data_IF_728801108750
#
_entry.id   IF_728801108750
#
_cell.length_a   1.000
_cell.length_b   1.000
_cell.length_c   1.000
_cell.angle_alpha   90.00
_cell.angle_beta   90.00
_cell.angle_gamma   90.00
#
_symmetry.space_group_name_H-M   'P 1'
#
loop_
_entity.id
_entity.type
_entity.pdbx_description
1 polymer ?
#
# COMPACT_ATOMS: atom_id res chain seq x y z
N UNK A 1 -2.94 5.50 28.52
CA UNK A 1 -2.63 4.66 27.62
C UNK A 1 -3.94 3.50 28.40
N UNK A 2 -3.41 3.15 29.49
CA UNK A 2 -4.37 2.19 30.22
C UNK A 2 -5.82 2.48 30.36
N UNK A 3 -5.31 3.96 31.77
CA UNK A 3 -6.65 4.03 31.70
C UNK A 3 -7.58 4.78 31.11
N UNK A 4 -7.12 5.22 29.84
CA UNK A 4 -8.24 5.76 28.71
C UNK A 4 -8.44 4.78 28.13
N UNK A 5 -7.85 3.29 27.76
CA UNK A 5 -8.63 2.32 27.33
C UNK A 5 -9.69 1.54 28.59
N UNK A 6 -9.29 1.90 29.69
CA UNK A 6 -10.54 0.98 30.57
C UNK A 6 -11.78 1.66 30.41
N UNK A 7 -11.31 3.22 30.64
CA UNK A 7 -12.93 4.17 30.32
C UNK A 7 -13.42 3.97 28.94
N UNK A 8 -12.80 3.55 28.12
CA UNK A 8 -13.08 3.47 26.48
C UNK A 8 -14.08 2.22 26.57
N UNK A 9 -13.63 1.04 27.60
CA UNK A 9 -14.48 -0.42 27.43
C UNK A 9 -15.65 -0.15 28.41
N UNK A 10 -15.56 0.69 29.32
CA UNK A 10 -16.68 0.95 30.12
C UNK A 10 -17.60 1.56 29.44
N UNK A 11 -17.44 2.90 28.75
CA UNK A 11 -18.71 3.59 28.28
C UNK A 11 -19.26 3.20 27.00
N UNK A 12 -18.50 1.89 26.26
CA UNK A 12 -19.31 1.49 25.04
C UNK A 12 -19.72 0.25 25.71
N UNK A 13 -20.03 -0.09 26.83
CA UNK A 13 -20.50 -1.38 27.53
C UNK A 13 -21.86 -0.92 28.33
N UNK A 14 -22.09 0.59 28.55
CA UNK A 14 -22.96 1.05 29.05
C UNK A 14 -23.76 2.27 28.36
N UNK A 15 -23.31 2.40 27.42
CA UNK A 15 -24.00 3.28 26.13
C UNK A 15 -24.72 2.65 25.10
N UNK A 16 -25.87 2.46 25.17
CA UNK A 16 -27.33 2.56 23.91
C UNK A 16 -26.78 2.99 22.65
N UNK A 17 -26.35 4.44 22.84
CA UNK A 17 -26.02 5.03 21.73
C UNK A 17 -24.82 5.46 21.44
N UNK A 18 -23.43 4.82 20.87
CA UNK A 18 -22.62 5.25 19.92
C UNK A 18 -22.29 6.20 19.73
N UNK A 19 -22.90 7.23 19.29
CA UNK A 19 -22.44 8.87 19.35
C UNK A 19 -22.34 9.75 20.16
N UNK A 20 -23.02 9.83 20.80
CA UNK A 20 -23.16 9.82 22.72
C UNK A 20 -21.81 9.71 23.38
N UNK A 21 -21.78 8.39 23.38
CA UNK A 21 -20.13 7.90 23.89
C UNK A 21 -19.14 8.35 23.01
N UNK A 22 -19.18 8.75 21.93
CA UNK A 22 -17.65 9.15 20.90
C UNK A 22 -17.48 10.75 21.42
N UNK A 23 -18.69 11.32 21.46
CA UNK A 23 -18.63 13.13 21.81
C UNK A 23 -18.15 13.43 23.33
N UNK A 24 -18.46 12.31 24.39
CA UNK A 24 -17.81 12.84 25.58
C UNK A 24 -16.19 12.23 25.57
N UNK A 25 -16.07 11.70 24.98
CA UNK A 25 -14.67 11.63 24.67
C UNK A 25 -13.30 12.70 24.90
N UNK A 26 -12.53 12.79 25.35
CA UNK A 26 -11.52 14.17 25.36
C UNK A 26 -10.51 14.55 24.20
N UNK A 27 -10.72 13.12 23.34
CA UNK A 27 -10.05 13.11 22.17
C UNK A 27 -11.35 12.51 20.99
N UNK A 28 -10.95 13.04 19.77
CA UNK A 28 -11.65 12.66 18.74
C UNK A 28 -10.85 11.44 17.99
N UNK A 29 -11.92 9.91 18.49
CA UNK A 29 -11.44 8.53 17.69
C UNK A 29 -11.07 8.41 16.95
N UNK A 30 -11.64 8.99 15.74
CA UNK A 30 -11.41 8.99 14.65
C UNK A 30 -9.78 10.12 14.27
N UNK A 31 -9.73 11.45 14.93
CA UNK A 31 -8.64 11.59 14.60
C UNK A 31 -7.11 10.75 14.97
N UNK A 32 -7.51 9.85 16.10
CA UNK A 32 -6.57 9.30 16.30
C UNK A 32 -6.10 8.07 15.35
N UNK A 33 -7.50 7.11 14.86
CA UNK A 33 -7.38 6.13 14.36
C UNK A 33 -6.67 6.93 12.55
N UNK A 34 -6.84 8.02 12.06
CA UNK A 34 -7.29 8.82 10.90
C UNK A 34 -5.16 8.65 11.16
N UNK A 35 -4.88 9.31 11.81
CA UNK A 35 -3.12 9.69 12.63
C UNK A 35 -2.48 8.20 12.34
N UNK A 36 -3.19 7.22 12.50
CA UNK A 36 -2.49 5.54 13.13
C UNK A 36 -2.76 5.24 11.62
N UNK A 37 -3.88 5.13 10.79
CA UNK A 37 -4.21 4.66 9.69
C UNK A 37 -3.10 5.08 8.35
N UNK A 38 -2.86 6.73 8.46
CA UNK A 38 -2.09 7.44 7.57
C UNK A 38 -0.66 7.33 7.81
N UNK A 39 -0.36 6.70 9.32
CA UNK A 39 1.09 6.48 9.05
C UNK A 39 1.98 7.95 9.75
N UNK A 40 2.98 7.42 9.15
CA UNK A 40 4.10 8.93 8.84
C UNK A 40 4.36 9.57 7.68
N UNK A 41 2.96 9.25 6.82
CA UNK A 41 3.03 9.30 5.30
C UNK A 41 4.04 9.19 4.41
N UNK A 42 4.97 8.35 4.69
CA UNK A 42 6.16 7.89 3.50
C UNK A 42 5.20 6.97 3.29
N UNK A 43 6.18 6.67 1.77
CA UNK A 43 6.02 5.83 0.73
C UNK A 43 7.08 4.69 0.41
N UNK A 44 6.90 3.54 -0.10
CA UNK A 44 7.92 2.69 -0.89
C UNK A 44 8.24 3.75 -1.97
N UNK A 45 9.45 3.39 -2.04
CA UNK A 45 9.92 4.50 -3.24
C UNK A 45 9.83 4.04 -4.50
N UNK A 46 9.59 2.42 -4.89
CA UNK A 46 9.15 1.74 -5.89
C UNK A 46 7.64 1.48 -6.09
N UNK A 47 7.46 0.63 -5.37
CA UNK A 47 5.71 0.83 -5.59
C UNK A 47 4.84 1.85 -4.42
N UNK A 48 5.16 2.31 -3.95
CA UNK A 48 4.36 3.38 -2.99
C UNK A 48 3.00 2.65 -2.24
N UNK A 49 3.46 1.42 -1.61
CA UNK A 49 3.00 0.88 -0.59
C UNK A 49 3.59 2.29 0.98
N UNK A 50 2.42 2.37 1.65
CA UNK A 50 2.53 3.39 3.16
C UNK A 50 3.32 3.05 3.52
N UNK A 51 4.27 3.37 4.18
CA UNK A 51 4.67 3.03 5.97
C UNK A 51 4.48 2.70 6.36
N UNK A 52 4.37 1.08 6.80
CA UNK A 52 3.46 0.52 7.95
C UNK A 52 4.27 0.70 9.55
N UNK A 53 5.78 1.33 9.45
CA UNK A 53 6.09 1.61 10.75
C UNK A 53 5.69 2.19 11.86
N UNK A 54 5.18 1.64 12.78
CA UNK A 54 3.92 2.46 13.77
C UNK A 54 4.28 3.35 14.53
N UNK A 55 3.31 4.56 14.46
CA UNK A 55 3.37 5.81 15.09
C UNK A 55 3.76 6.66 13.71
N UNK A 56 3.93 7.79 14.40
CA UNK A 56 4.67 9.01 13.46
C UNK A 56 6.58 9.07 13.57
N UNK A 57 6.78 8.78 14.64
CA UNK A 57 8.17 8.93 14.92
C UNK A 57 8.91 7.18 14.33
N UNK A 58 9.39 7.23 13.46
CA UNK A 58 10.36 6.19 13.40
C UNK A 58 11.76 6.30 12.45
N UNK A 59 13.30 6.17 12.75
CA UNK A 59 14.18 6.37 11.52
C UNK A 59 13.55 5.11 10.16
N UNK A 60 13.24 3.95 9.96
CA UNK A 60 13.30 3.00 9.02
C UNK A 60 12.23 2.69 8.94
N UNK A 61 11.32 2.70 7.36
CA UNK A 61 10.36 2.49 7.09
C UNK A 61 10.32 1.12 6.23
N UNK A 62 9.23 0.62 6.43
CA UNK A 62 8.88 -0.76 5.41
C UNK A 62 7.46 -0.56 5.23
N UNK A 63 6.76 -1.68 4.66
CA UNK A 63 5.71 -2.49 4.30
C UNK A 63 6.14 -4.04 4.36
N UNK A 64 4.74 -4.75 4.84
CA UNK A 64 4.38 -5.85 5.17
C UNK A 64 3.90 -6.41 3.99
N UNK A 65 3.56 -5.38 3.37
CA UNK A 65 2.65 -5.65 2.26
C UNK A 65 2.79 -4.97 0.96
N UNK A 66 3.82 -5.45 0.28
CA UNK A 66 4.51 -3.97 -1.12
C UNK A 66 3.36 -5.00 -2.29
N UNK A 67 3.34 -4.00 -3.47
CA UNK A 67 2.02 -4.00 -4.61
C UNK A 67 3.26 -4.19 -6.26
N UNK A 68 2.18 -4.75 -6.96
CA UNK A 68 2.92 -4.69 -8.17
C UNK A 68 3.40 -3.12 -8.72
N UNK A 69 4.46 -2.50 -8.94
CA UNK A 69 5.35 -1.14 -9.34
C UNK A 69 4.59 -0.62 -10.04
N UNK A 70 3.35 -1.22 -11.10
CA UNK A 70 2.79 -0.04 -11.75
C UNK A 70 1.30 0.61 -11.05
N UNK A 71 1.30 -0.07 -9.94
CA UNK A 71 0.33 0.63 -9.02
C UNK A 71 1.21 1.93 -8.55
N UNK A 72 1.88 2.11 -8.15
CA UNK A 72 3.20 3.04 -8.06
C UNK A 72 3.25 4.01 -9.33
N UNK A 73 2.38 3.57 -10.71
CA UNK A 73 3.51 4.29 -11.69
C UNK A 73 4.44 3.80 -12.40
N UNK A 74 4.81 3.04 -12.09
CA UNK A 74 6.52 2.18 -12.71
C UNK A 74 5.66 1.82 -14.14
N UNK A 75 6.43 2.32 -15.30
CA UNK A 75 5.99 1.68 -16.27
C UNK A 75 7.14 1.19 -17.32
N UNK A 76 7.24 -0.05 -18.15
CA UNK A 76 8.59 -0.31 -18.72
C UNK A 76 8.26 0.90 -20.33
N UNK A 77 9.44 1.41 -20.43
CA UNK A 77 9.66 2.60 -21.07
C UNK A 77 9.85 1.75 -22.59
N UNK A 78 10.27 0.72 -23.39
CA UNK A 78 10.38 -0.09 -24.44
C UNK A 78 8.61 -0.12 -24.84
N UNK A 79 7.73 -1.05 -24.11
CA UNK A 79 6.24 -1.21 -24.49
C UNK A 79 5.56 -0.18 -23.56
N UNK A 80 5.66 0.43 -22.76
CA UNK A 80 4.23 1.73 -21.92
C UNK A 80 3.45 0.56 -20.85
N UNK A 81 4.09 -0.83 -20.75
CA UNK A 81 3.07 -1.29 -20.05
C UNK A 81 3.67 -1.09 -18.42
N UNK A 82 2.26 -1.26 -17.58
CA UNK A 82 2.34 -1.05 -15.93
C UNK A 82 2.98 -2.65 -16.06
N UNK A 83 4.74 -2.38 -15.43
CA UNK A 83 5.51 -2.97 -14.01
C UNK A 83 4.41 -4.31 -13.33
N UNK A 84 4.50 -5.27 -13.23
CA UNK A 84 3.74 -5.92 -12.10
C UNK A 84 4.82 -6.40 -11.25
N UNK A 85 6.18 -6.48 -11.23
CA UNK A 85 6.98 -7.11 -10.55
C UNK A 85 6.76 -6.39 -9.10
N UNK A 86 6.86 -6.99 -8.09
CA UNK A 86 6.83 -6.70 -6.37
C UNK A 86 8.16 -6.10 -6.28
N UNK A 87 8.80 -5.12 -5.74
CA UNK A 87 9.86 -4.20 -5.30
C UNK A 87 10.70 -5.27 -4.20
N UNK A 88 10.02 -5.82 -3.73
CA UNK A 88 10.77 -7.29 -2.33
C UNK A 88 11.44 -8.18 -3.66
N UNK A 89 10.79 -8.49 -4.77
CA UNK A 89 11.54 -9.32 -5.65
C UNK A 89 12.64 -9.06 -6.42
N UNK A 90 12.28 -7.37 -6.73
CA UNK A 90 12.96 -6.63 -7.86
C UNK A 90 14.76 -6.12 -7.05
N UNK A 91 14.79 -5.66 -5.90
CA UNK A 91 15.45 -5.26 -4.60
C UNK A 91 16.74 -6.74 -4.63
N UNK A 92 16.07 -7.85 -4.66
CA UNK A 92 17.01 -8.85 -4.25
C UNK A 92 17.39 -9.86 -5.80
N UNK A 93 17.07 -9.14 -7.13
CA UNK A 93 17.66 -9.95 -8.40
C UNK A 93 18.41 -8.56 -8.99
N UNK A 94 19.08 -9.38 -10.14
CA UNK A 94 20.27 -8.70 -10.84
C UNK A 94 19.45 -7.45 -11.62
N UNK A 95 17.92 -6.81 -11.35
CA UNK A 95 17.87 -5.96 -12.47
C UNK A 95 17.85 -4.68 -11.77
N UNK A 96 17.96 -3.99 -12.62
CA UNK A 96 17.92 -2.55 -12.31
C UNK A 96 16.81 -1.36 -12.33
N UNK A 97 17.02 0.18 -11.66
CA UNK A 97 15.90 0.82 -11.35
C UNK A 97 16.69 2.05 -11.88
N UNK A 98 15.60 2.90 -12.49
CA UNK A 98 15.46 4.19 -13.03
C UNK A 98 14.55 4.76 -12.69
N UNK A 99 14.83 6.54 -11.68
CA UNK A 99 14.20 7.03 -11.71
C UNK A 99 14.86 8.24 -11.18
N UNK A 100 13.69 9.49 -10.89
CA UNK A 100 14.42 10.76 -10.41
C UNK A 100 15.05 10.96 -9.35
N UNK A 101 15.49 9.74 -8.32
CA UNK A 101 16.20 9.83 -7.15
C UNK A 101 17.66 9.20 -7.99
N UNK A 102 17.27 8.16 -8.91
CA UNK A 102 18.81 7.94 -9.80
C UNK A 102 19.54 9.16 -10.50
N UNK A 103 18.85 10.27 -11.43
CA UNK A 103 18.57 11.61 -12.08
C UNK A 103 18.62 10.45 -13.38
N UNK A 104 18.00 9.47 -13.32
CA UNK A 104 17.15 9.00 -14.67
C UNK A 104 18.37 8.13 -15.44
N UNK A 105 19.50 7.46 -14.40
CA UNK A 105 20.34 6.44 -14.87
C UNK A 105 19.70 5.38 -14.01
N UNK A 106 20.11 4.51 -15.09
CA UNK A 106 20.05 2.72 -14.54
C UNK A 106 21.49 2.45 -13.56
N UNK A 107 20.33 1.94 -11.91
CA UNK A 107 21.27 1.47 -10.97
C UNK A 107 20.72 -0.31 -10.74
N UNK A 108 21.99 -0.80 -10.09
CA UNK A 108 21.67 -2.39 -9.63
C UNK A 108 20.46 -1.98 -8.65
N UNK A 109 18.79 -2.64 -8.54
CA UNK A 109 18.08 -2.94 -7.43
C UNK A 109 18.95 -2.84 -6.06
N UNK A 110 20.03 -3.82 -5.97
CA UNK A 110 20.51 -4.57 -4.89
C UNK A 110 21.24 -3.44 -4.20
N UNK A 111 21.69 -2.39 -4.59
CA UNK A 111 22.61 -1.00 -4.65
C UNK A 111 21.29 0.17 -4.08
N UNK A 112 19.62 -0.02 -3.56
CA UNK A 112 19.09 0.85 -3.19
C UNK A 112 19.00 1.77 -2.73
N UNK A 113 19.47 0.98 -1.40
CA UNK A 113 20.07 1.84 0.11
C UNK A 113 20.96 2.96 0.18
N UNK A 114 21.93 3.32 -1.38
CA UNK A 114 22.45 4.65 -1.29
C UNK A 114 21.46 5.46 -1.78
N UNK A 115 19.99 5.39 -2.52
CA UNK A 115 19.60 6.45 -2.57
C UNK A 115 18.04 6.64 -1.74
N UNK A 116 17.74 5.15 -1.00
CA UNK A 116 16.87 5.27 -0.06
C UNK A 116 17.52 4.34 1.31
N UNK A 117 18.74 5.36 2.30
CA UNK A 117 18.99 4.39 3.28
C UNK A 117 18.09 4.52 4.19
N UNK A 118 17.16 4.83 4.37
CA UNK A 118 16.10 4.94 5.58
C UNK A 118 14.79 4.03 5.13
N UNK A 119 14.80 3.02 3.93
CA UNK A 119 13.88 2.24 3.65
C UNK A 119 14.81 0.39 4.02
N UNK A 120 13.68 -0.03 4.34
CA UNK A 120 14.10 -1.59 4.40
C UNK A 120 12.79 -2.23 3.25
N UNK A 121 13.55 -3.04 2.21
CA UNK A 121 12.18 -3.75 1.52
C UNK A 121 13.18 -5.38 1.53
N UNK A 122 12.81 -6.14 2.86
CA UNK A 122 12.96 -7.31 2.90
C UNK A 122 12.41 -8.24 1.49
N UNK A 123 13.14 -9.33 1.42
CA UNK A 123 12.43 -10.43 0.58
C UNK A 123 11.16 -10.55 1.03
N UNK A 124 10.24 -11.14 0.09
CA UNK A 124 8.76 -11.57 0.42
C UNK A 124 9.28 -13.11 0.64
N UNK A 125 9.44 -13.67 1.83
CA UNK A 125 9.56 -14.41 2.98
C UNK A 125 8.23 -15.84 2.95
N UNK A 126 7.46 -15.09 2.05
CA UNK A 126 6.22 -16.14 1.54
C UNK A 126 5.65 -15.59 0.24
N UNK A 127 4.79 -16.76 -0.40
CA UNK A 127 4.12 -16.56 -2.09
C UNK A 127 3.29 -15.52 -1.95
N UNK A 128 2.49 -15.32 -0.49
CA UNK A 128 1.07 -14.70 -0.45
C UNK A 128 0.67 -13.79 -0.89
N UNK A 129 2.02 -12.40 -1.08
CA UNK A 129 2.05 -11.19 -1.31
C UNK A 129 1.53 -11.51 -3.42
N UNK A 130 2.52 -12.40 -4.18
CA UNK A 130 2.47 -12.62 -5.07
C UNK A 130 1.05 -13.19 -5.51
N UNK A 131 0.60 -14.13 -4.74
CA UNK A 131 -1.08 -14.90 -4.87
C UNK A 131 -1.56 -13.78 -4.54
N UNK A 132 -1.46 -12.98 -4.00
CA UNK A 132 -2.92 -11.89 -3.56
C UNK A 132 -3.23 -10.71 -4.92
N UNK A 133 -1.82 -10.70 -5.24
CA UNK A 133 -2.03 -10.07 -6.44
C UNK A 133 -2.65 -10.52 -7.26
N UNK A 134 -1.97 -11.57 -8.20
CA UNK A 134 -2.30 -12.43 -9.42
C UNK A 134 -4.04 -12.14 -9.39
N UNK A 135 -4.51 -13.23 -7.97
CA UNK A 135 -6.01 -13.46 -8.01
C UNK A 135 -6.75 -11.63 -8.01
N UNK A 136 -6.51 -10.86 -7.27
CA UNK A 136 -6.96 -9.55 -7.92
C UNK A 136 -6.69 -9.02 -8.82
N UNK A 137 -5.78 -8.49 -9.63
CA UNK A 137 -5.27 -8.75 -11.31
C UNK A 137 -6.28 -9.53 -12.30
N UNK A 138 -6.45 -11.13 -11.49
CA UNK A 138 -7.38 -12.17 -12.35
C UNK A 138 -8.87 -11.34 -12.36
N UNK A 139 -9.37 -11.35 -11.24
CA UNK A 139 -10.90 -10.50 -10.52
C UNK A 139 -10.96 -9.55 -11.36
N UNK A 140 -9.76 -9.01 -11.81
CA UNK A 140 -10.18 -7.23 -12.25
C UNK A 140 -10.30 -7.50 -13.79
N UNK A 141 -9.49 -8.48 -14.33
CA UNK A 141 -9.35 -8.25 -16.07
C UNK A 141 -11.01 -9.05 -16.20
N UNK A 142 -10.84 -10.12 -15.30
CA UNK A 142 -12.76 -10.63 -15.53
C UNK A 142 -13.67 -9.62 -15.60
N UNK A 143 -13.58 -9.04 -14.47
CA UNK A 143 -15.07 -7.94 -14.21
C UNK A 143 -14.84 -6.55 -15.90
N UNK A 144 -13.23 -6.03 -16.16
CA UNK A 144 -14.06 -5.40 -17.44
C UNK A 144 -14.02 -6.02 -18.66
N UNK A 145 -13.64 -7.24 -18.43
CA UNK A 145 -13.91 -8.35 -19.91
C UNK A 145 -15.57 -8.59 -19.83
N UNK A 146 -16.11 -9.06 -18.54
CA UNK A 146 -17.83 -8.48 -18.73
C UNK A 146 -18.37 -7.30 -18.91
N UNK A 147 -17.86 -5.96 -18.56
CA UNK A 147 -18.41 -4.73 -18.39
C UNK A 147 -18.22 -4.70 -20.02
N UNK A 148 -17.04 -5.10 -20.41
CA UNK A 148 -16.78 -4.79 -22.08
C UNK A 148 -17.99 -5.40 -22.84
N UNK A 149 -18.18 -6.61 -22.66
CA UNK A 149 -18.92 -7.54 -23.66
C UNK A 149 -20.56 -7.18 -23.11
N UNK A 150 -20.91 -6.59 -22.05
CA UNK A 150 -22.33 -6.06 -21.82
C UNK A 150 -22.23 -4.58 -22.32
N UNK A 151 -21.78 -3.87 -22.27
CA UNK A 151 -21.49 -3.06 -23.49
C UNK A 151 -22.24 -3.06 -24.38
N UNK A 152 -20.75 -3.97 -25.48
CA UNK A 152 -21.50 -4.46 -26.71
C UNK A 152 -22.73 -4.58 -26.75
N UNK A 153 -23.15 -6.05 -26.22
CA UNK A 153 -24.63 -6.37 -26.36
C UNK A 153 -26.01 -5.29 -25.83
N UNK A 154 -25.20 -4.07 -24.85
CA UNK A 154 -26.42 -3.23 -24.96
C UNK A 154 -26.34 -2.05 -26.30
N UNK A 155 -25.24 -2.46 -27.28
CA UNK A 155 -25.08 -1.32 -28.45
C UNK A 155 -25.82 -1.81 -29.78
N UNK A 156 -26.16 -3.20 -29.53
CA UNK A 156 -26.97 -4.23 -30.55
C UNK A 156 -27.80 -4.45 -30.63
N UNK A 157 -28.96 -4.15 -29.54
CA UNK A 157 -30.44 -3.92 -29.41
C UNK A 157 -30.71 -2.53 -29.53
N UNK A 158 -30.45 -1.69 -30.41
CA UNK A 158 -30.86 -0.71 -31.20
C UNK A 158 -31.08 -0.73 -32.55
#
# INVERSE_FOLDING_TARGET
MKELKEQLEEEFSNSDDITETLNKLPIKPQDELFKRVFGCGRQCPFCKAPCEAGGKEHKQHHAAIHRPQGLGRVRCISSEKLVNSLCTTDVHSDGKFRNTATKEKWHPYKDYTKYYPDWIIPPDSTTEASDYWNEQSTTEHISLSRKSHEQVWTSVQV
#
